data_IF_655853964450
#
_entry.id   IF_655853964450
#
_cell.length_a   1.000
_cell.length_b   1.000
_cell.length_c   1.000
_cell.angle_alpha   90.00
_cell.angle_beta   90.00
_cell.angle_gamma   90.00
#
_symmetry.space_group_name_H-M   'P 1'
#
loop_
_entity.id
_entity.type
_entity.pdbx_description
1 polymer ?
#
# COMPACT_ATOMS: atom_id res chain seq x y z
N UNK A 1 -5.39 -5.09 21.73
CA UNK A 1 -6.49 -4.31 21.51
C UNK A 1 -7.27 -4.76 20.84
N UNK A 2 -8.92 -4.63 21.18
CA UNK A 2 -9.73 -5.29 20.23
C UNK A 2 -10.09 -4.24 19.36
N UNK A 3 -10.16 -4.62 18.33
CA UNK A 3 -10.41 -3.74 17.10
C UNK A 3 -12.11 -3.50 17.04
N UNK A 4 -11.85 -2.61 15.99
CA UNK A 4 -13.68 -2.37 15.39
C UNK A 4 -14.13 -0.79 15.24
N UNK A 5 -13.12 0.19 15.66
CA UNK A 5 -13.31 1.47 15.76
C UNK A 5 -13.53 1.78 14.54
N UNK A 6 -12.31 1.53 13.66
CA UNK A 6 -12.64 1.61 12.02
C UNK A 6 -14.10 1.12 11.33
N UNK A 7 -14.21 -0.21 11.18
CA UNK A 7 -15.20 -1.32 10.55
C UNK A 7 -16.87 0.03 11.53
N UNK A 8 -16.51 0.59 12.43
CA UNK A 8 -17.94 0.85 13.23
C UNK A 8 -18.26 2.03 12.83
N UNK A 9 -17.12 3.36 12.49
CA UNK A 9 -16.94 4.11 11.98
C UNK A 9 -17.08 4.61 10.35
N UNK A 10 -16.91 3.26 9.63
CA UNK A 10 -17.03 2.98 8.33
C UNK A 10 -18.67 2.83 8.37
N UNK A 11 -19.27 1.68 8.83
CA UNK A 11 -20.43 1.53 9.06
C UNK A 11 -21.55 3.18 9.18
N UNK A 12 -21.30 3.43 10.24
CA UNK A 12 -21.62 4.93 10.28
C UNK A 12 -21.73 6.23 9.10
N UNK A 13 -20.41 5.94 8.62
CA UNK A 13 -20.25 7.18 7.59
C UNK A 13 -21.16 6.68 6.81
N UNK A 14 -21.09 5.17 5.99
CA UNK A 14 -22.11 4.91 5.08
C UNK A 14 -23.17 4.52 5.10
N UNK A 15 -23.74 4.05 6.39
CA UNK A 15 -25.48 3.73 6.91
C UNK A 15 -26.20 4.97 7.51
N UNK A 16 -25.22 6.24 7.61
CA UNK A 16 -26.09 7.58 7.69
C UNK A 16 -25.94 8.54 7.09
N UNK A 17 -25.82 8.79 5.44
CA UNK A 17 -25.31 9.69 4.40
C UNK A 17 -25.99 11.20 4.89
N UNK A 18 -27.37 11.11 5.28
CA UNK A 18 -27.74 12.84 5.99
C UNK A 18 -27.05 13.57 6.98
N UNK A 19 -26.29 12.18 7.64
CA UNK A 19 -25.63 12.93 8.99
C UNK A 19 -24.44 13.17 8.65
N UNK A 20 -23.41 12.28 7.72
CA UNK A 20 -21.89 12.50 7.41
C UNK A 20 -21.51 12.83 6.18
N UNK A 21 -22.75 12.92 5.20
CA UNK A 21 -22.03 13.40 4.00
C UNK A 21 -21.87 14.88 4.26
N UNK A 22 -20.35 14.76 3.41
CA UNK A 22 -20.58 16.73 3.34
C UNK A 22 -20.79 17.22 1.92
N UNK A 23 -21.65 18.13 1.93
CA UNK A 23 -22.01 18.51 0.71
C UNK A 23 -21.05 19.17 0.35
N UNK A 24 -20.58 19.23 -0.70
CA UNK A 24 -19.51 19.88 -1.14
C UNK A 24 -20.08 21.78 -2.20
N UNK A 25 -19.67 22.44 -1.28
CA UNK A 25 -20.03 23.38 -1.42
C UNK A 25 -18.93 24.57 -2.35
N UNK A 26 -17.64 23.59 -2.33
CA UNK A 26 -17.08 24.39 -2.69
C UNK A 26 -15.82 24.28 -4.59
N UNK A 27 -16.70 24.02 -5.27
CA UNK A 27 -16.09 24.18 -6.59
C UNK A 27 -14.06 23.25 -6.70
N UNK A 28 -14.34 21.99 -7.02
CA UNK A 28 -13.03 21.57 -7.42
C UNK A 28 -11.82 21.45 -7.37
N UNK A 29 -11.31 21.94 -6.16
CA UNK A 29 -10.45 22.48 -5.23
C UNK A 29 -9.72 21.07 -5.11
N UNK A 30 -9.06 20.54 -5.54
CA UNK A 30 -8.14 19.40 -4.93
C UNK A 30 -7.77 19.81 -3.54
N UNK A 31 -8.09 19.12 -2.57
CA UNK A 31 -7.21 19.15 -1.04
C UNK A 31 -5.86 19.19 -1.64
N UNK A 32 -5.33 19.67 -0.45
CA UNK A 32 -3.88 19.89 0.08
C UNK A 32 -3.09 18.73 -0.24
N UNK A 33 -2.57 18.47 -1.36
CA UNK A 33 -1.31 17.43 -1.76
C UNK A 33 -0.32 17.38 -0.95
N UNK A 34 0.60 19.05 0.09
CA UNK A 34 1.55 19.06 0.47
C UNK A 34 2.14 18.13 1.07
N UNK A 35 3.45 17.52 1.23
CA UNK A 35 4.16 16.58 1.52
C UNK A 35 4.09 14.73 0.68
N UNK A 36 3.03 15.04 0.10
CA UNK A 36 2.96 13.44 -1.35
C UNK A 36 4.16 14.00 -2.45
N UNK A 37 5.09 13.16 -2.73
CA UNK A 37 6.08 13.09 -2.82
C UNK A 37 6.70 11.72 -3.51
N UNK A 38 5.98 10.90 -4.56
CA UNK A 38 6.74 9.66 -4.74
C UNK A 38 7.30 10.03 -5.99
N UNK A 39 9.29 9.60 -6.09
CA UNK A 39 9.74 9.63 -7.39
C UNK A 39 10.65 8.46 -7.45
N UNK A 40 9.70 7.19 -6.70
CA UNK A 40 10.07 6.12 -7.27
C UNK A 40 9.49 5.62 -8.02
N UNK A 41 10.16 4.57 -9.36
CA UNK A 41 9.38 3.66 -10.34
C UNK A 41 8.43 2.83 -9.25
N UNK A 42 7.17 2.55 -9.99
CA UNK A 42 6.47 0.79 -9.52
C UNK A 42 7.98 -0.11 -9.00
N UNK A 43 7.47 -0.82 -8.23
CA UNK A 43 7.95 -1.84 -7.72
C UNK A 43 8.33 -2.74 -8.46
N UNK A 44 8.76 -3.22 -9.44
CA UNK A 44 8.70 -4.51 -10.29
C UNK A 44 9.11 -5.97 -9.46
N UNK A 45 8.18 -6.73 -9.36
CA UNK A 45 8.06 -8.08 -8.58
C UNK A 45 9.45 -8.89 -8.87
N UNK A 46 10.41 -9.03 -8.12
CA UNK A 46 11.32 -9.62 -7.74
C UNK A 46 11.67 -11.44 -7.52
N UNK A 47 10.06 -11.96 -7.40
CA UNK A 47 9.92 -13.38 -7.06
C UNK A 47 9.12 -13.80 -8.04
N UNK A 48 8.03 -12.73 -8.93
CA UNK A 48 7.21 -12.85 -9.81
C UNK A 48 5.69 -12.85 -9.56
N UNK A 49 5.51 -12.65 -8.45
CA UNK A 49 4.40 -11.67 -8.26
C UNK A 49 4.16 -11.15 -7.24
N UNK A 50 3.90 -9.91 -7.33
CA UNK A 50 3.51 -8.94 -6.03
C UNK A 50 1.60 -8.94 -5.98
N UNK A 51 1.72 -9.80 -4.71
CA UNK A 51 0.23 -9.90 -3.93
C UNK A 51 -0.35 -9.19 -3.10
N UNK A 52 -1.57 -8.35 -3.17
CA UNK A 52 -2.24 -7.93 -2.69
C UNK A 52 -3.56 -8.96 -1.80
N UNK A 53 -3.17 -8.58 -0.26
CA UNK A 53 -3.81 -9.33 0.16
C UNK A 53 -4.53 -8.89 1.40
N UNK A 54 -6.07 -9.53 1.35
CA UNK A 54 -6.92 -8.58 2.38
C UNK A 54 -7.81 -9.70 3.83
N UNK A 55 -7.64 -10.12 4.39
CA UNK A 55 -7.83 -10.65 5.59
C UNK A 55 -8.72 -10.41 6.93
N UNK A 56 -9.64 -10.73 6.72
CA UNK A 56 -10.88 -10.28 8.07
C UNK A 56 -11.75 -11.70 8.67
N UNK A 57 -11.03 -11.58 9.77
CA UNK A 57 -11.88 -12.51 10.67
C UNK A 57 -13.24 -12.90 10.64
N UNK A 58 -13.85 -13.73 10.74
CA UNK A 58 -15.94 -13.60 10.47
C UNK A 58 -16.40 -13.32 11.51
N UNK A 59 -15.76 -14.18 12.84
CA UNK A 59 -16.58 -13.61 14.29
C UNK A 59 -15.21 -12.79 15.70
N UNK A 60 -14.87 -12.00 14.78
CA UNK A 60 -13.54 -11.14 15.64
C UNK A 60 -12.74 -11.91 16.40
N UNK A 61 -12.23 -13.44 15.86
CA UNK A 61 -11.38 -14.35 16.78
C UNK A 61 -9.59 -13.90 16.09
N UNK A 62 -9.22 -12.80 17.18
CA UNK A 62 -8.03 -13.04 16.41
C UNK A 62 -6.99 -13.92 16.42
N UNK A 63 -7.33 -15.01 17.11
CA UNK A 63 -6.36 -16.21 17.16
C UNK A 63 -6.41 -16.79 15.52
N UNK A 64 -7.48 -16.92 14.46
CA UNK A 64 -7.38 -17.27 13.44
C UNK A 64 -6.61 -16.36 12.85
N UNK A 65 -6.31 -15.45 12.94
CA UNK A 65 -5.59 -14.36 12.27
C UNK A 65 -3.24 -14.77 12.62
N UNK A 66 -3.54 -15.00 13.84
CA UNK A 66 -2.11 -15.72 14.54
C UNK A 66 -1.89 -16.73 13.32
N UNK A 67 -2.76 -18.07 13.62
CA UNK A 67 -2.53 -19.16 13.02
C UNK A 67 -2.13 -18.53 11.59
N UNK A 68 -2.68 -17.47 11.03
CA UNK A 68 -2.62 -17.50 9.27
C UNK A 68 -1.05 -16.77 9.23
N UNK A 69 -0.50 -15.61 9.67
CA UNK A 69 0.68 -15.64 10.16
C UNK A 69 1.53 -15.99 10.27
N UNK A 70 1.54 -17.05 10.87
CA UNK A 70 2.30 -17.99 10.86
C UNK A 70 2.30 -19.00 9.97
N UNK A 71 1.46 -19.78 9.74
CA UNK A 71 1.36 -20.28 8.21
C UNK A 71 2.02 -18.80 6.78
N UNK A 72 1.60 -17.99 7.17
CA UNK A 72 2.61 -16.80 5.96
C UNK A 72 4.08 -17.00 5.98
N UNK A 73 3.99 -16.78 7.41
CA UNK A 73 5.93 -16.83 7.45
C UNK A 73 6.59 -18.38 6.82
N UNK A 74 5.82 -19.63 7.36
CA UNK A 74 6.73 -21.35 6.88
C UNK A 74 6.54 -20.94 5.17
N UNK A 75 5.27 -20.25 4.41
CA UNK A 75 5.32 -20.45 2.90
C UNK A 75 6.33 -19.55 2.47
N UNK A 76 7.01 -18.10 3.22
CA UNK A 76 7.65 -17.81 2.51
C UNK A 76 9.38 -17.71 3.48
N UNK A 77 9.48 -18.39 2.04
CA UNK A 77 11.04 -18.55 2.67
C UNK A 77 11.70 -17.34 3.14
N UNK A 78 12.08 -17.83 4.28
CA UNK A 78 12.82 -16.55 5.20
C UNK A 78 12.14 -15.47 5.90
N UNK A 79 10.75 -15.84 6.42
CA UNK A 79 9.77 -15.08 6.82
C UNK A 79 9.14 -13.91 5.72
N UNK A 80 7.69 -13.62 6.56
CA UNK A 80 7.51 -12.30 5.68
C UNK A 80 8.14 -11.17 5.24
N UNK A 81 8.94 -10.83 6.46
CA UNK A 81 9.80 -9.77 5.78
C UNK A 81 10.59 -9.73 5.16
N UNK A 82 10.96 -10.90 4.22
CA UNK A 82 12.02 -11.42 3.24
C UNK A 82 10.61 -11.04 1.91
N UNK A 83 9.48 -10.88 1.94
CA UNK A 83 8.19 -10.63 0.86
C UNK A 83 8.12 -9.21 1.08
N UNK A 84 8.95 -8.41 1.84
CA UNK A 84 8.62 -6.73 1.53
C UNK A 84 8.69 -6.14 -0.44
N UNK A 85 7.78 -5.84 -0.55
CA UNK A 85 8.12 -5.43 -2.24
C UNK A 85 9.19 -4.05 -1.72
N UNK A 86 9.10 -3.38 -0.86
CA UNK A 86 10.30 -2.29 -1.05
C UNK A 86 11.37 -3.22 -0.88
N UNK A 87 12.27 -3.74 -1.52
CA UNK A 87 13.63 -4.26 -1.71
C UNK A 87 14.55 -3.26 -2.28
N UNK A 88 15.97 -3.06 -1.68
CA UNK A 88 17.28 -2.56 -2.03
C UNK A 88 16.98 -3.20 -3.76
N UNK A 89 16.81 -4.19 -4.15
CA UNK A 89 16.53 -4.66 -5.44
C UNK A 89 15.93 -4.13 -6.45
N UNK A 90 14.46 -4.10 -5.77
CA UNK A 90 13.37 -3.32 -6.82
C UNK A 90 13.17 -1.61 -6.94
N UNK A 91 14.15 -1.12 -5.82
CA UNK A 91 13.90 0.16 -5.94
C UNK A 91 14.38 0.81 -6.69
N UNK A 92 14.07 1.70 -7.80
CA UNK A 92 14.18 2.01 -8.85
C UNK A 92 14.19 4.07 -8.79
N UNK A 93 14.98 4.74 -8.69
CA UNK A 93 14.65 5.91 -9.12
C UNK A 93 14.00 6.70 -10.26
N UNK A 94 13.23 7.19 -10.45
CA UNK A 94 12.83 7.97 -11.66
C UNK A 94 13.91 8.99 -12.24
N UNK A 95 14.07 8.90 -13.93
CA UNK A 95 14.85 9.72 -14.50
C UNK A 95 14.57 10.65 -14.61
N UNK A 96 15.48 12.00 -14.81
CA UNK A 96 14.94 13.32 -14.92
C UNK A 96 13.89 13.46 -16.18
N UNK A 97 13.79 12.51 -17.06
CA UNK A 97 12.95 13.03 -18.60
C UNK A 97 11.09 12.35 -17.61
N UNK A 98 11.47 11.34 -17.17
CA UNK A 98 10.27 10.72 -15.90
C UNK A 98 9.95 11.86 -15.31
N UNK A 99 10.52 12.47 -14.47
CA UNK A 99 9.95 13.16 -13.02
C UNK A 99 9.63 14.36 -13.80
N UNK A 100 10.21 15.35 -14.72
CA UNK A 100 9.97 16.39 -15.89
C UNK A 100 8.55 15.98 -16.88
N UNK A 101 7.97 15.22 -16.92
CA UNK A 101 6.83 14.82 -17.90
C UNK A 101 6.32 14.13 -16.69
N UNK A 102 6.08 13.92 -15.34
CA UNK A 102 5.60 13.74 -14.30
C UNK A 102 4.93 15.53 -14.14
N UNK A 103 5.75 16.06 -13.68
CA UNK A 103 5.25 17.44 -12.69
C UNK A 103 5.00 18.43 -14.00
N UNK A 104 5.41 18.10 -15.33
CA UNK A 104 4.08 19.18 -16.38
C UNK A 104 2.88 18.73 -16.58
N UNK A 105 2.45 17.70 -16.28
CA UNK A 105 1.45 17.58 -16.05
C UNK A 105 0.25 18.46 -14.84
N UNK A 106 1.16 18.66 -13.85
CA UNK A 106 0.70 19.39 -12.51
C UNK A 106 1.05 20.63 -12.30
N UNK A 107 2.24 21.04 -13.15
CA UNK A 107 2.36 22.64 -13.25
C UNK A 107 1.88 22.80 -14.54
N UNK A 108 0.51 24.25 -13.98
CA UNK A 108 -0.17 24.97 -14.46
C UNK A 108 0.87 26.13 -15.31
N UNK A 109 1.75 26.59 -14.71
CA UNK A 109 2.49 27.66 -14.77
C UNK A 109 4.13 27.72 -14.84
N UNK A 110 4.67 27.85 -15.66
CA UNK A 110 6.43 27.67 -15.70
C UNK A 110 6.91 28.34 -15.40
N UNK A 111 6.71 29.43 -14.88
CA UNK A 111 7.54 30.90 -14.34
C UNK A 111 7.36 31.21 -13.25
N UNK A 112 6.89 30.51 -12.33
CA UNK A 112 6.68 30.75 -10.67
C UNK A 112 7.28 30.66 -10.19
N UNK A 113 8.06 30.96 -8.79
CA UNK A 113 9.39 30.72 -7.62
C UNK A 113 9.23 29.61 -7.21
N UNK A 114 7.75 29.18 -7.24
CA UNK A 114 7.72 27.83 -7.05
C UNK A 114 8.05 26.79 -7.68
N UNK A 115 7.67 26.84 -8.86
CA UNK A 115 8.09 25.67 -9.84
C UNK A 115 10.03 25.78 -10.12
N UNK A 116 10.41 26.96 -10.51
CA UNK A 116 12.07 27.12 -10.06
C UNK A 116 12.26 25.82 -8.59
N UNK A 117 12.20 26.28 -7.28
CA UNK A 117 12.32 25.62 -6.48
C UNK A 117 12.02 24.22 -6.50
N UNK A 118 11.06 23.66 -6.78
CA UNK A 118 10.47 22.33 -7.44
C UNK A 118 11.58 21.41 -8.67
N UNK A 119 11.91 22.55 -9.34
CA UNK A 119 12.61 22.34 -10.82
C UNK A 119 14.10 22.16 -9.95
N UNK A 120 14.70 22.56 -9.10
CA UNK A 120 16.17 22.66 -8.40
C UNK A 120 15.81 21.34 -7.48
N UNK A 121 14.70 21.17 -6.71
CA UNK A 121 14.88 20.03 -5.57
C UNK A 121 14.73 18.80 -6.42
N UNK A 122 14.19 18.39 -7.78
CA UNK A 122 14.53 17.40 -8.52
C UNK A 122 15.46 17.29 -8.97
N UNK A 123 16.38 18.08 -9.35
CA UNK A 123 17.70 18.21 -9.97
C UNK A 123 18.50 17.21 -8.56
N UNK A 124 18.97 17.82 -7.44
CA UNK A 124 19.19 17.71 -6.21
C UNK A 124 18.82 15.71 -5.90
N UNK A 125 17.83 15.87 -5.99
CA UNK A 125 17.10 14.13 -5.43
C UNK A 125 17.33 13.20 -6.21
N UNK A 126 17.05 13.41 -7.86
CA UNK A 126 17.78 13.25 -8.61
C UNK A 126 19.25 12.38 -8.31
N UNK A 127 20.17 13.50 -8.30
CA UNK A 127 21.48 13.89 -8.16
C UNK A 127 21.19 12.60 -7.29
N UNK A 128 20.89 13.02 -5.98
CA UNK A 128 21.48 12.21 -4.69
C UNK A 128 21.34 10.74 -4.91
N UNK A 129 19.71 10.61 -4.98
CA UNK A 129 19.27 8.95 -4.78
C UNK A 129 19.35 8.56 -6.04
N UNK A 130 19.31 8.50 -7.25
CA UNK A 130 19.63 7.96 -8.43
C UNK A 130 20.91 7.64 -9.06
N UNK A 131 22.00 8.84 -8.70
CA UNK A 131 23.36 8.28 -8.80
C UNK A 131 23.77 8.05 -7.45
N UNK A 132 23.13 7.69 -6.06
CA UNK A 132 24.07 7.65 -5.10
C UNK A 132 25.17 8.24 -4.44
N UNK A 133 25.31 9.79 -5.32
CA UNK A 133 26.19 10.61 -4.67
C UNK A 133 26.45 10.97 -3.12
N UNK A 134 27.49 11.61 -2.86
CA UNK A 134 27.39 12.16 -1.09
C UNK A 134 26.73 13.57 -1.78
N UNK A 135 25.46 13.37 -0.71
CA UNK A 135 24.49 14.93 -0.59
C UNK A 135 25.15 15.66 0.92
N UNK A 136 24.17 16.30 1.39
CA UNK A 136 24.38 17.25 2.75
C UNK A 136 23.59 16.67 3.61
N UNK A 137 23.27 15.20 3.23
CA UNK A 137 22.26 14.57 3.71
C UNK A 137 22.34 12.82 3.66
N UNK A 138 22.44 12.11 4.78
CA UNK A 138 22.60 10.89 4.41
C UNK A 138 21.79 9.83 3.68
N UNK A 139 21.99 10.01 2.37
CA UNK A 139 20.96 9.32 0.99
C UNK A 139 21.06 7.71 1.84
N UNK A 140 22.22 7.09 1.90
CA UNK A 140 21.82 5.69 2.02
C UNK A 140 20.95 5.33 3.18
N UNK A 141 21.62 5.88 4.17
CA UNK A 141 20.85 5.66 5.68
C UNK A 141 19.14 6.23 5.54
N UNK A 142 18.54 6.57 4.36
CA UNK A 142 16.94 6.75 3.90
C UNK A 142 16.85 5.81 3.46
N UNK A 143 17.48 5.40 2.13
CA UNK A 143 17.17 4.22 1.12
C UNK A 143 17.33 2.97 2.28
N UNK A 144 18.24 3.07 3.00
CA UNK A 144 17.78 1.28 4.09
C UNK A 144 16.99 1.66 5.02
N UNK A 145 16.28 2.56 5.60
CA UNK A 145 14.98 2.64 6.49
C UNK A 145 13.97 2.42 5.36
N UNK A 146 13.85 2.83 4.17
CA UNK A 146 12.29 2.85 3.53
C UNK A 146 11.92 1.62 3.92
N UNK A 147 12.48 0.35 3.53
CA UNK A 147 11.89 -0.99 4.08
C UNK A 147 11.28 -1.02 5.03
N UNK A 148 11.34 -0.42 6.38
CA UNK A 148 11.18 -0.44 7.75
C UNK A 148 9.94 0.58 8.06
N UNK A 149 10.04 1.84 7.09
CA UNK A 149 9.03 2.56 6.69
C UNK A 149 7.87 2.63 6.11
N UNK A 150 7.53 1.59 5.29
CA UNK A 150 6.60 1.16 4.56
C UNK A 150 5.84 0.57 4.93
N UNK A 151 4.31 0.53 4.53
CA UNK A 151 3.00 -0.41 5.37
C UNK A 151 3.01 -1.24 4.75
N UNK A 152 3.69 -2.38 4.14
CA UNK A 152 3.42 -3.54 3.42
C UNK A 152 2.46 -4.51 3.99
N UNK A 153 2.63 -4.74 5.43
CA UNK A 153 1.95 -5.21 6.47
C UNK A 153 1.73 -3.80 7.59
N UNK A 154 -0.53 -4.28 7.63
CA UNK A 154 -1.12 -3.73 8.68
C UNK A 154 -1.85 -4.26 8.92
N UNK A 155 -2.67 -3.72 10.19
CA UNK A 155 -3.75 -4.59 10.48
C UNK A 155 -4.30 -3.14 11.67
N UNK A 156 -5.77 -3.65 10.94
CA UNK A 156 -6.97 -2.24 10.97
C UNK A 156 -8.44 -2.88 10.96
N UNK A 157 -8.66 -3.50 11.98
CA UNK A 157 -9.85 -4.20 11.86
C UNK A 157 -9.72 -5.49 10.80
N UNK A 158 -8.69 -5.72 10.23
CA UNK A 158 -8.15 -6.24 9.18
C UNK A 158 -6.74 -6.69 8.86
N UNK A 159 -6.26 -7.51 8.39
CA UNK A 159 -4.80 -8.17 8.05
C UNK A 159 -4.74 -7.59 6.56
N UNK A 160 -4.12 -6.36 6.07
CA UNK A 160 -3.67 -5.65 4.36
C UNK A 160 -2.07 -6.08 4.59
N UNK A 161 -1.90 -7.30 3.50
CA UNK A 161 -0.45 -7.14 3.45
C UNK A 161 -0.19 -6.74 1.72
N UNK A 162 0.86 -6.16 1.10
CA UNK A 162 1.45 -6.52 -0.56
C UNK A 162 2.47 -6.96 0.11
N UNK A 163 2.74 -8.14 -0.66
CA UNK A 163 3.51 -9.59 -0.45
C UNK A 163 4.55 -9.79 -2.13
N UNK A 164 6.18 -10.25 -2.54
CA UNK A 164 6.47 -10.22 -3.72
C UNK A 164 6.74 -11.71 -3.12
N UNK A 165 6.14 -12.65 -4.27
CA UNK A 165 6.29 -13.96 -3.49
C UNK A 165 5.95 -14.69 -5.07
N UNK A 166 6.48 -15.98 -5.01
CA UNK A 166 6.83 -16.57 -6.30
C UNK A 166 5.34 -17.55 -6.35
N UNK A 167 5.15 -17.81 -7.84
CA UNK A 167 3.79 -17.75 -8.14
C UNK A 167 3.49 -19.41 -7.37
N UNK A 168 4.45 -20.22 -6.63
CA UNK A 168 4.23 -21.58 -6.05
C UNK A 168 3.59 -21.47 -4.32
N UNK A 169 4.15 -20.07 -3.94
CA UNK A 169 3.62 -19.19 -2.94
C UNK A 169 2.46 -19.06 -2.85
N UNK A 170 2.03 -18.21 -3.97
CA UNK A 170 0.28 -17.91 -4.42
C UNK A 170 -0.03 -18.44 -4.41
N UNK A 171 -0.18 -20.00 -4.93
CA UNK A 171 -1.02 -20.95 -4.90
C UNK A 171 -0.77 -21.80 -3.75
N UNK A 172 -0.09 -21.17 -2.65
CA UNK A 172 -0.20 -22.21 -1.73
C UNK A 172 -0.87 -21.56 -0.17
N UNK A 173 -0.74 -20.21 -0.38
CA UNK A 173 -1.47 -19.01 0.40
C UNK A 173 -3.08 -19.11 -0.22
N UNK A 174 -3.15 -18.92 -1.65
CA UNK A 174 -4.82 -18.94 -1.83
C UNK A 174 -5.62 -20.20 -1.32
N UNK A 175 -4.66 -21.59 -2.19
CA UNK A 175 -5.42 -22.54 -1.78
C UNK A 175 -5.74 -22.69 0.11
N UNK A 176 -4.64 -22.23 1.11
CA UNK A 176 -4.92 -22.24 2.70
C UNK A 176 -5.69 -21.22 2.78
N UNK A 177 -6.36 -20.09 2.37
CA UNK A 177 -7.37 -18.84 2.47
C UNK A 177 -8.70 -19.56 2.01
N UNK A 178 -8.67 -19.97 1.09
CA UNK A 178 -9.90 -20.85 0.81
C UNK A 178 -10.21 -21.90 1.44
N UNK A 179 -9.40 -22.78 1.97
CA UNK A 179 -9.77 -23.88 2.97
C UNK A 179 -10.23 -23.31 4.20
N UNK A 180 -10.10 -22.38 4.83
CA UNK A 180 -10.27 -21.42 5.99
C UNK A 180 -11.51 -20.36 5.80
N UNK A 181 -11.74 -20.03 4.39
CA UNK A 181 -12.81 -19.47 4.22
C UNK A 181 -14.27 -20.27 3.98
N UNK A 182 -13.99 -21.70 3.52
CA UNK A 182 -15.13 -22.85 3.11
C UNK A 182 -15.32 -23.36 4.70
N UNK A 183 -14.21 -23.12 6.06
CA UNK A 183 -14.31 -23.18 7.23
C UNK A 183 -15.57 -22.50 7.98
N UNK A 184 -15.76 -21.22 7.33
CA UNK A 184 -16.05 -20.02 7.62
C UNK A 184 -15.63 -19.51 9.07
N UNK A 185 -14.56 -19.67 8.59
CA UNK A 185 -13.49 -18.77 10.16
C UNK A 185 -13.05 -17.61 9.46
N UNK A 186 -12.43 -17.32 7.91
CA UNK A 186 -12.49 -15.75 7.53
C UNK A 186 -13.01 -15.25 6.12
N UNK A 187 -13.08 -14.09 6.03
CA UNK A 187 -13.45 -13.44 4.65
C UNK A 187 -11.99 -12.93 4.08
N UNK A 188 -11.40 -13.47 2.83
CA UNK A 188 -10.51 -13.05 2.44
C UNK A 188 -10.39 -12.23 0.95
N UNK A 189 -9.46 -11.39 0.43
CA UNK A 189 -9.46 -10.62 -0.90
C UNK A 189 -7.95 -11.14 -1.28
N UNK A 190 -7.98 -11.60 -2.32
CA UNK A 190 -6.55 -11.77 -3.22
C UNK A 190 -6.50 -11.27 -4.61
N UNK A 191 -5.65 -10.59 -4.56
CA UNK A 191 -5.25 -9.90 -6.17
C UNK A 191 -3.55 -9.99 -6.31
N UNK A 192 -3.50 -10.47 -7.58
CA UNK A 192 -1.85 -10.82 -8.12
C UNK A 192 -1.50 -9.66 -9.35
N UNK A 193 -0.68 -8.64 -9.25
CA UNK A 193 0.05 -7.61 -10.18
C UNK A 193 1.60 -7.97 -10.38
N UNK A 194 2.23 -7.14 -11.39
CA UNK A 194 3.18 -6.87 -11.66
C UNK A 194 4.11 -6.48 -11.07
N UNK A 195 3.67 -5.32 -9.92
CA UNK A 195 4.51 -4.54 -9.39
C UNK A 195 3.64 -4.03 -7.86
N UNK A 196 4.66 -2.93 -7.22
CA UNK A 196 4.19 -2.60 -6.08
C UNK A 196 4.20 -0.88 -6.74
N UNK A 197 2.78 -0.11 -6.07
CA UNK A 197 3.10 1.23 -5.94
C UNK A 197 3.65 1.85 -5.05
N UNK A 198 4.27 2.74 -4.77
CA UNK A 198 4.99 3.41 -3.58
C UNK A 198 4.08 4.90 -3.67
N UNK A 199 3.53 5.18 -2.42
CA UNK A 199 2.80 6.54 -2.31
C UNK A 199 3.73 7.30 -1.29
N UNK A 200 4.60 8.30 -1.65
CA UNK A 200 5.37 8.63 -0.49
C UNK A 200 4.75 10.00 0.13
N UNK A 201 4.69 10.00 1.45
CA UNK A 201 3.88 10.74 2.66
C UNK A 201 5.57 11.49 3.24
N UNK A 202 6.28 12.66 2.88
CA UNK A 202 7.34 13.41 3.43
C UNK A 202 7.63 14.16 3.90
N UNK A 203 7.24 14.29 5.17
CA UNK A 203 7.23 15.94 5.74
C UNK A 203 8.72 16.43 6.00
N UNK A 204 9.77 15.15 6.48
CA UNK A 204 11.39 15.65 6.13
C UNK A 204 12.28 14.32 5.94
N UNK A 205 13.42 14.67 5.76
CA UNK A 205 14.26 13.49 5.06
C UNK A 205 14.96 12.64 7.02
N UNK A 206 14.64 12.79 7.71
CA UNK A 206 15.16 12.74 8.99
C UNK A 206 14.37 10.80 9.65
N UNK A 207 14.66 10.24 10.47
CA UNK A 207 14.16 9.19 10.54
C UNK A 207 12.86 9.29 10.97
N UNK A 208 11.66 8.55 10.91
CA UNK A 208 10.57 8.98 11.15
C UNK A 208 9.18 9.80 10.17
N UNK A 209 10.33 10.79 9.29
CA UNK A 209 9.81 12.10 9.05
C UNK A 209 8.93 11.48 7.97
N UNK A 210 8.85 10.25 7.39
CA UNK A 210 8.81 9.93 5.65
C UNK A 210 7.67 8.67 6.26
N UNK A 211 6.72 8.15 5.52
CA UNK A 211 6.07 7.35 5.39
C UNK A 211 5.50 7.18 4.07
N UNK A 212 5.78 5.49 3.90
CA UNK A 212 5.43 5.03 2.57
C UNK A 212 4.37 3.75 2.44
N UNK A 213 3.26 4.63 2.03
CA UNK A 213 2.33 3.83 1.76
C UNK A 213 2.20 2.79 0.95
N UNK A 214 2.21 1.12 0.72
CA UNK A 214 2.50 0.43 -0.54
C UNK A 214 0.88 -0.21 -1.12
N UNK A 215 0.72 0.06 -2.12
CA UNK A 215 -0.45 -1.00 -2.82
C UNK A 215 0.29 -1.91 -3.88
N UNK A 216 -0.97 -2.86 -4.49
CA UNK A 216 -0.66 -3.95 -5.52
C UNK A 216 -0.85 -2.90 -6.65
N UNK A 217 -0.21 -3.07 -8.00
CA UNK A 217 -0.62 -2.79 -9.42
C UNK A 217 -2.10 -3.26 -9.95
N UNK A 218 -2.29 -2.51 -11.10
CA UNK A 218 -3.97 -3.03 -11.56
C UNK A 218 -5.12 -2.78 -11.02
N UNK A 219 -4.77 -2.13 -9.71
CA UNK A 219 -6.17 -2.50 -8.94
C UNK A 219 -5.72 -2.58 -7.38
N UNK A 220 -4.75 -3.34 -7.24
CA UNK A 220 -4.26 -4.05 -6.00
C UNK A 220 -5.48 -3.73 -4.99
N UNK A 221 -5.55 -3.34 -3.95
CA UNK A 221 -6.27 -3.62 -2.77
C UNK A 221 -7.84 -3.29 -2.88
N UNK A 222 -8.07 -2.89 -4.09
CA UNK A 222 -9.74 -2.48 -4.52
C UNK A 222 -10.17 -3.36 -5.36
N UNK A 223 -9.04 -4.30 -5.98
CA UNK A 223 -9.67 -5.17 -6.15
C UNK A 223 -9.64 -6.47 -5.29
N UNK A 224 -8.83 -6.92 -4.85
CA UNK A 224 -8.66 -7.55 -3.62
C UNK A 224 -9.75 -7.40 -3.12
N UNK A 225 -10.45 -6.22 -2.49
CA UNK A 225 -11.07 -5.82 -1.66
C UNK A 225 -12.97 -6.22 -1.93
N UNK A 226 -12.43 -6.21 -3.52
CA UNK A 226 -14.15 -6.94 -4.48
C UNK A 226 -14.54 -8.06 -4.24
N UNK A 227 -13.38 -8.79 -3.95
CA UNK A 227 -13.66 -10.52 -3.84
C UNK A 227 -14.09 -10.69 -2.31
N UNK A 228 -13.20 -10.11 -1.38
CA UNK A 228 -13.73 -10.26 0.12
C UNK A 228 -15.23 -9.56 0.53
N UNK A 229 -15.50 -8.55 -0.43
CA UNK A 229 -17.15 -7.60 0.19
C UNK A 229 -17.75 -9.02 -1.05
N UNK A 230 -18.08 -9.86 -2.21
CA UNK A 230 -18.61 -10.72 -2.63
C UNK A 230 -18.47 -12.02 -1.59
N UNK A 231 -17.80 -12.54 -0.79
CA UNK A 231 -17.72 -13.22 0.13
C UNK A 231 -18.52 -12.84 1.30
N UNK A 232 -18.68 -11.61 1.65
CA UNK A 232 -19.48 -11.27 2.87
C UNK A 232 -20.72 -10.61 2.87
N UNK A 233 -21.32 -10.66 1.67
CA UNK A 233 -22.62 -10.25 0.74
C UNK A 233 -23.12 -11.60 0.52
N UNK A 234 -22.57 -12.72 0.27
CA UNK A 234 -23.07 -14.01 0.10
C UNK A 234 -23.37 -14.47 1.28
N UNK A 235 -22.42 -14.48 2.16
CA UNK A 235 -22.31 -15.09 3.76
C UNK A 235 -23.86 -14.21 4.40
N UNK A 236 -24.18 -13.05 3.85
CA UNK A 236 -25.32 -11.92 4.56
C UNK A 236 -26.33 -12.56 3.95
N UNK A 237 -26.63 -12.89 2.97
CA UNK A 237 -28.05 -13.70 1.83
C UNK A 237 -28.55 -14.98 2.27
N UNK A 238 -27.10 -15.64 2.98
CA UNK A 238 -27.18 -17.14 3.32
C UNK A 238 -27.81 -16.90 4.81
N UNK A 239 -27.35 -15.89 5.89
CA UNK A 239 -28.17 -15.78 7.16
C UNK A 239 -29.36 -14.87 7.32
N UNK A 240 -29.95 -14.76 6.22
CA UNK A 240 -31.63 -13.66 6.03
C UNK A 240 -32.30 -14.92 5.81
N UNK A 241 -31.83 -16.01 5.19
CA UNK A 241 -33.05 -17.53 4.67
C UNK A 241 -33.15 -18.05 5.87
#
# INVERSE_FOLDING_TARGET
IRGGGLSWAEGKIKGEPDRYCIVDESSGTLGELQGLSCRWQPLASQKGSIVSLLIRSQNSDDHVIGEILEKLDHVIEGKVPSANPVSKGAMRYKTLGQTVKTEWKYVGKVFAKTTINRTISILVSIWAFAKRWPAPFDVQGYVDQIPSHSDYRKFDDMLRMVLDCSPKQVNEIRNYLEGLHGEGKIYFGLHESSHALMTCMVGNLSEGGHIHFIDGGDGGYAIAAKYLKEQMNASKEIKNL
#
